data_IF_605322233139
#
_entry.id   IF_605322233139
#
_cell.length_a   1.000
_cell.length_b   1.000
_cell.length_c   1.000
_cell.angle_alpha   90.00
_cell.angle_beta   90.00
_cell.angle_gamma   90.00
#
_symmetry.space_group_name_H-M   'P 1'
#
loop_
_entity.id
_entity.type
_entity.pdbx_description
1 polymer ?
#
# COMPACT_ATOMS: atom_id res chain seq x y z
N UNK A 1 -8.65 15.57 -35.19
CA UNK A 1 -7.95 15.75 -33.93
C UNK A 1 -6.38 14.75 -33.51
N UNK A 2 -5.59 15.34 -33.67
CA UNK A 2 -4.60 14.86 -33.36
C UNK A 2 -4.33 13.96 -31.99
N UNK A 3 -4.42 12.62 -31.89
CA UNK A 3 -4.21 11.80 -30.93
C UNK A 3 -2.95 12.81 -29.92
N UNK A 4 -3.21 13.37 -29.09
CA UNK A 4 -1.77 13.28 -28.48
C UNK A 4 -1.09 12.62 -27.67
N UNK A 5 -0.26 11.79 -28.11
CA UNK A 5 0.37 10.97 -27.49
C UNK A 5 1.18 11.44 -25.60
N UNK A 6 -0.01 10.91 -24.94
CA UNK A 6 0.06 11.28 -23.46
C UNK A 6 1.44 10.07 -23.37
N UNK A 7 2.40 10.24 -22.90
CA UNK A 7 3.06 9.88 -22.07
C UNK A 7 3.27 10.02 -20.88
N UNK A 8 3.15 8.75 -19.78
CA UNK A 8 2.26 8.69 -18.21
C UNK A 8 3.60 8.28 -17.52
N UNK A 9 3.35 8.17 -16.39
CA UNK A 9 4.34 7.76 -15.69
C UNK A 9 3.68 7.79 -13.71
N UNK A 10 4.38 6.86 -13.33
CA UNK A 10 3.98 6.21 -11.74
C UNK A 10 5.25 6.62 -11.01
N UNK A 11 5.51 7.30 -9.52
CA UNK A 11 6.47 7.41 -9.23
C UNK A 11 6.25 6.95 -7.82
N UNK A 12 7.15 6.01 -7.43
CA UNK A 12 6.97 5.40 -6.00
C UNK A 12 7.84 5.94 -5.61
N UNK A 13 7.22 6.00 -4.04
CA UNK A 13 8.36 6.16 -2.69
C UNK A 13 9.49 5.67 -2.87
N UNK A 14 10.58 6.43 -2.22
CA UNK A 14 12.24 6.37 -1.86
C UNK A 14 11.99 4.88 -1.40
N UNK A 15 11.51 4.80 -0.38
CA UNK A 15 11.72 3.61 0.66
C UNK A 15 11.06 2.86 0.12
N UNK A 16 10.04 2.58 -0.68
CA UNK A 16 9.04 1.43 -1.28
C UNK A 16 10.43 0.31 -2.19
N UNK A 17 10.28 -0.70 -2.16
CA UNK A 17 11.36 -1.60 -3.41
C UNK A 17 10.09 -2.35 -3.97
N UNK A 18 10.17 -1.60 -5.50
CA UNK A 18 9.18 -2.38 -6.56
C UNK A 18 9.76 -3.87 -6.77
N UNK A 19 9.87 -4.61 -6.28
CA UNK A 19 11.18 -6.01 -6.44
C UNK A 19 9.82 -7.07 -6.02
N UNK A 20 10.17 -8.15 -6.89
CA UNK A 20 9.16 -9.72 -6.48
C UNK A 20 9.85 -10.60 -5.10
N UNK A 21 10.67 -9.96 -4.31
CA UNK A 21 10.94 -10.37 -2.75
C UNK A 21 10.92 -9.78 -1.94
N UNK A 22 10.60 -8.22 -1.88
CA UNK A 22 10.92 -7.17 -0.78
C UNK A 22 10.21 -6.23 -1.35
N UNK A 23 8.81 -5.88 -0.92
CA UNK A 23 7.44 -5.11 -1.85
C UNK A 23 6.37 -4.69 -0.56
N UNK A 24 6.59 -3.28 -0.81
CA UNK A 24 5.50 -2.70 0.04
C UNK A 24 3.74 -3.24 -0.70
N UNK A 25 3.07 -2.31 0.36
CA UNK A 25 1.63 -2.39 -0.21
C UNK A 25 1.35 -1.33 -1.46
N UNK A 26 1.83 -0.72 -1.28
CA UNK A 26 2.15 0.69 -2.38
C UNK A 26 2.19 -0.13 -4.02
N UNK A 27 3.59 -1.11 -3.74
CA UNK A 27 4.22 -1.63 -5.15
C UNK A 27 3.04 -2.75 -5.35
N UNK A 28 2.45 -3.71 -4.48
CA UNK A 28 1.73 -4.56 -4.62
C UNK A 28 0.37 -3.73 -5.69
N UNK A 29 -0.22 -2.43 -5.44
CA UNK A 29 -1.11 -2.07 -5.79
C UNK A 29 -0.76 -1.48 -7.31
N UNK A 30 0.54 -0.65 -7.34
CA UNK A 30 1.04 -0.37 -8.89
C UNK A 30 0.81 -1.87 -9.86
N UNK A 31 1.48 -2.45 -9.40
CA UNK A 31 1.57 -3.94 -9.98
C UNK A 31 0.44 -4.45 -10.68
N UNK A 32 -0.94 -4.40 -9.64
CA UNK A 32 -2.14 -4.91 -9.60
C UNK A 32 -2.64 -3.90 -10.75
N UNK A 33 -3.04 -3.05 -10.71
CA UNK A 33 -3.16 -1.24 -11.37
C UNK A 33 -2.55 -1.69 -12.75
N UNK A 34 -1.63 -1.81 -12.88
CA UNK A 34 -0.74 -1.93 -14.30
C UNK A 34 -1.38 -3.48 -15.15
N UNK A 35 -1.33 -4.81 -14.19
CA UNK A 35 -1.66 -5.90 -14.96
C UNK A 35 -3.24 -5.90 -15.37
N UNK A 36 -4.06 -4.55 -15.00
CA UNK A 36 -5.56 -4.53 -15.26
C UNK A 36 -5.62 -3.30 -16.27
N UNK A 37 -4.89 -3.14 -16.90
CA UNK A 37 -5.06 -1.87 -18.01
C UNK A 37 -4.21 -2.65 -18.63
N UNK A 38 -4.93 -2.56 -19.97
CA UNK A 38 -4.79 -3.22 -21.41
C UNK A 38 -3.72 -2.49 -21.98
N UNK A 39 -2.61 -2.85 -22.16
CA UNK A 39 -1.49 -2.00 -23.14
C UNK A 39 -0.92 -0.73 -22.38
N UNK A 40 -1.02 -0.95 -20.92
CA UNK A 40 -0.28 0.27 -20.42
C UNK A 40 1.02 0.60 -20.70
N UNK A 41 1.71 1.51 -20.96
CA UNK A 41 3.05 2.08 -21.32
C UNK A 41 3.02 3.15 -20.25
N UNK A 42 2.71 3.15 -19.10
CA UNK A 42 3.39 3.72 -17.93
C UNK A 42 4.38 3.20 -17.87
N UNK A 43 5.19 4.29 -17.32
CA UNK A 43 6.70 4.28 -16.86
C UNK A 43 6.51 3.90 -14.95
N UNK A 44 7.19 2.98 -14.75
CA UNK A 44 7.27 2.95 -13.17
C UNK A 44 8.73 3.35 -12.80
N UNK A 45 9.09 5.01 -12.13
CA UNK A 45 10.09 5.44 -11.49
C UNK A 45 10.08 4.92 -10.02
N UNK A 46 11.10 3.69 -10.02
CA UNK A 46 11.23 3.05 -8.10
C UNK A 46 12.97 3.33 -7.71
N UNK A 47 13.20 2.99 -7.10
CA UNK A 47 14.88 3.06 -6.36
C UNK A 47 15.35 1.54 -7.45
N UNK A 48 16.51 1.89 -7.87
CA UNK A 48 17.35 0.79 -8.20
C UNK A 48 17.61 -0.25 -7.37
N UNK A 49 16.87 -1.35 -7.94
CA UNK A 49 17.30 -2.80 -6.94
C UNK A 49 18.57 -3.24 -6.69
N UNK A 50 19.15 -4.22 -5.89
CA UNK A 50 20.21 -4.89 -6.07
C UNK A 50 20.33 -5.89 -6.98
N UNK A 51 21.19 -6.54 -7.43
CA UNK A 51 21.35 -7.03 -8.86
C UNK A 51 20.79 -8.51 -8.51
N UNK A 52 20.06 -9.38 -7.71
CA UNK A 52 19.06 -10.89 -7.34
C UNK A 52 18.23 -10.07 -7.39
N UNK A 53 17.38 -9.11 -7.35
CA UNK A 53 15.71 -8.99 -7.28
C UNK A 53 15.38 -8.54 -8.72
N UNK A 54 14.15 -8.89 -9.01
CA UNK A 54 13.28 -8.60 -10.13
C UNK A 54 12.45 -7.35 -9.99
N UNK A 55 11.84 -6.61 -10.92
CA UNK A 55 11.38 -5.61 -10.38
C UNK A 55 9.63 -6.43 -10.81
N UNK A 56 8.69 -5.59 -10.85
CA UNK A 56 7.44 -6.30 -10.22
C UNK A 56 6.72 -6.23 -11.88
N UNK A 57 7.18 -5.20 -12.77
CA UNK A 57 6.68 -5.11 -14.01
C UNK A 57 7.85 -5.08 -14.69
N UNK A 58 7.45 -4.61 -16.16
CA UNK A 58 8.85 -4.84 -17.23
C UNK A 58 8.67 -3.01 -17.45
N UNK A 59 8.02 -2.00 -17.80
CA UNK A 59 7.95 -0.80 -17.79
C UNK A 59 8.70 -0.28 -16.81
N UNK A 60 9.95 -0.61 -16.00
CA UNK A 60 10.42 0.13 -15.30
C UNK A 60 11.39 1.34 -15.70
N UNK A 61 11.63 2.06 -15.36
CA UNK A 61 12.96 2.99 -14.88
C UNK A 61 13.53 3.37 -13.40
N UNK A 62 14.35 2.46 -13.16
CA UNK A 62 15.37 2.30 -11.51
C UNK A 62 15.88 4.03 -11.23
N UNK A 63 15.53 4.37 -10.60
CA UNK A 63 16.95 5.90 -10.41
C UNK A 63 17.37 5.43 -9.47
N UNK A 64 18.93 5.63 -9.65
CA UNK A 64 20.15 5.14 -8.36
C UNK A 64 20.28 6.76 -7.85
N UNK A 65 20.45 5.70 -6.39
CA UNK A 65 20.39 7.05 -5.30
C UNK A 65 21.40 6.33 -4.38
N UNK A 66 22.76 6.41 -4.56
CA UNK A 66 24.06 6.46 -3.53
C UNK A 66 23.60 6.45 -2.11
N UNK A 67 24.26 5.64 -1.41
CA UNK A 67 24.37 5.94 -0.10
C UNK A 67 24.44 7.25 0.59
N UNK A 68 25.45 8.26 -0.07
CA UNK A 68 25.80 9.56 0.78
C UNK A 68 24.73 10.52 0.00
N UNK A 69 23.94 10.56 -0.68
CA UNK A 69 22.84 10.64 -1.58
C UNK A 69 21.45 10.53 -0.92
N UNK A 70 21.11 9.63 -0.05
CA UNK A 70 19.89 8.84 0.15
C UNK A 70 19.10 9.63 0.84
N UNK A 71 18.21 10.61 -0.10
CA UNK A 71 17.06 11.22 -0.09
C UNK A 71 16.39 11.34 -0.71
N UNK A 72 15.22 11.94 0.11
CA UNK A 72 13.59 12.30 -1.11
C UNK A 72 13.88 13.07 -1.91
N UNK A 73 14.92 14.13 -1.26
CA UNK A 73 15.10 15.51 -2.41
C UNK A 73 15.86 15.17 -3.36
N UNK A 74 17.33 14.29 -3.54
CA UNK A 74 17.58 14.06 -4.38
C UNK A 74 17.02 13.13 -5.20
N UNK A 75 16.26 12.30 -4.79
CA UNK A 75 15.41 11.05 -5.74
C UNK A 75 14.53 11.69 -6.55
N UNK A 76 13.86 13.09 -5.68
CA UNK A 76 12.68 13.85 -6.79
C UNK A 76 13.38 14.76 -7.88
N UNK A 77 14.41 14.84 -7.81
CA UNK A 77 15.23 15.88 -8.60
C UNK A 77 15.61 14.96 -9.88
N UNK A 78 16.22 13.93 -9.38
CA UNK A 78 17.13 12.44 -10.72
C UNK A 78 15.84 12.18 -11.79
N UNK A 79 14.27 11.96 -11.19
CA UNK A 79 12.81 11.38 -11.44
C UNK A 79 12.47 13.13 -12.20
N UNK A 80 12.73 13.72 -11.86
CA UNK A 80 12.23 15.42 -12.29
C UNK A 80 12.68 15.42 -13.65
N UNK A 81 14.29 15.19 -14.04
CA UNK A 81 15.30 15.24 -15.30
C UNK A 81 14.61 14.21 -16.08
N UNK A 82 14.72 12.79 -15.86
CA UNK A 82 13.82 11.84 -16.67
C UNK A 82 12.39 12.42 -17.38
N UNK A 83 11.75 13.10 -16.24
CA UNK A 83 10.14 13.22 -16.68
C UNK A 83 10.37 14.31 -18.09
N UNK A 84 11.46 15.07 -17.52
CA UNK A 84 11.62 16.48 -18.95
C UNK A 84 12.68 15.67 -19.95
N UNK A 85 13.15 14.57 -19.91
CA UNK A 85 13.87 14.08 -21.09
C UNK A 85 12.89 13.17 -21.81
N UNK A 86 11.89 12.79 -21.24
CA UNK A 86 10.99 11.67 -21.65
C UNK A 86 9.83 12.24 -21.91
N UNK A 87 9.75 14.06 -21.52
CA UNK A 87 8.71 14.24 -22.12
C UNK A 87 7.36 13.74 -21.53
N UNK A 88 7.24 13.66 -20.33
CA UNK A 88 6.10 13.10 -19.94
C UNK A 88 5.21 14.29 -19.01
N UNK A 89 4.10 13.90 -19.15
CA UNK A 89 3.06 15.41 -19.20
C UNK A 89 1.82 14.76 -18.31
N UNK A 90 1.76 13.74 -17.75
CA UNK A 90 0.71 13.38 -16.86
C UNK A 90 1.51 12.37 -15.66
N UNK A 91 1.77 12.35 -14.72
CA UNK A 91 2.48 11.61 -13.64
C UNK A 91 1.43 11.16 -12.53
N UNK A 92 1.47 10.12 -11.77
CA UNK A 92 0.95 9.67 -10.82
C UNK A 92 1.77 9.36 -9.50
N UNK A 93 1.98 10.21 -8.08
CA UNK A 93 2.50 10.15 -7.06
C UNK A 93 1.70 9.46 -6.01
N UNK A 94 2.60 8.23 -5.52
CA UNK A 94 2.01 7.64 -4.21
C UNK A 94 2.75 7.92 -2.96
N UNK A 95 1.98 8.53 -2.14
CA UNK A 95 2.42 8.56 -0.32
C UNK A 95 3.30 10.26 -0.59
N UNK A 96 3.70 10.53 -1.61
CA UNK A 96 4.62 11.73 -1.48
C UNK A 96 4.78 13.04 -1.80
N UNK A 97 3.83 13.88 -0.98
CA UNK A 97 2.42 15.12 -1.59
C UNK A 97 4.29 16.00 -1.60
N UNK A 98 5.36 15.95 -0.71
CA UNK A 98 6.23 16.97 -1.47
C UNK A 98 7.21 16.70 -2.91
N UNK A 99 6.80 15.73 -3.37
CA UNK A 99 7.46 15.29 -4.47
C UNK A 99 6.51 16.26 -5.60
N UNK A 100 5.14 15.87 -5.29
CA UNK A 100 4.00 16.39 -6.15
C UNK A 100 4.34 18.26 -6.20
N UNK A 101 4.39 18.89 -4.97
CA UNK A 101 4.77 20.26 -4.90
C UNK A 101 6.28 20.43 -5.70
N UNK A 102 7.18 19.73 -5.51
CA UNK A 102 8.82 20.20 -6.23
C UNK A 102 8.22 20.25 -7.76
N UNK A 103 7.56 18.47 -8.20
CA UNK A 103 7.34 19.04 -9.71
C UNK A 103 6.54 19.91 -10.31
N UNK A 104 5.23 20.33 -9.77
CA UNK A 104 4.61 21.35 -9.93
C UNK A 104 5.13 22.75 -9.94
N UNK A 105 5.87 23.06 -9.15
CA UNK A 105 6.95 24.01 -8.81
C UNK A 105 7.72 24.37 -9.90
N UNK A 106 8.30 23.38 -10.48
CA UNK A 106 9.45 23.28 -11.23
C UNK A 106 8.65 23.01 -12.93
N UNK A 107 7.82 22.11 -13.03
CA UNK A 107 6.95 22.19 -14.46
C UNK A 107 5.68 22.48 -14.05
N UNK A 108 4.66 23.46 -14.27
CA UNK A 108 3.44 23.99 -13.81
C UNK A 108 2.54 23.19 -14.58
N UNK A 109 2.28 22.84 -15.76
CA UNK A 109 1.60 22.41 -17.23
C UNK A 109 1.42 21.09 -16.93
N UNK A 110 2.38 20.34 -16.04
CA UNK A 110 2.38 18.98 -15.93
C UNK A 110 1.15 18.57 -15.02
N UNK A 111 0.30 17.17 -15.45
CA UNK A 111 -0.69 16.52 -14.71
C UNK A 111 -0.69 15.62 -13.60
N UNK A 112 -1.01 16.15 -12.30
CA UNK A 112 -0.36 15.18 -11.23
C UNK A 112 -1.41 14.71 -10.40
N UNK A 113 -1.47 13.76 -10.95
CA UNK A 113 -2.39 12.69 -9.83
C UNK A 113 -1.61 12.85 -8.20
N UNK A 114 -1.92 12.59 -7.38
CA UNK A 114 -1.55 12.24 -6.49
C UNK A 114 -2.20 11.38 -5.08
N UNK A 115 -1.96 10.28 -5.25
CA UNK A 115 -2.65 9.50 -4.60
C UNK A 115 -2.18 8.85 -2.81
N UNK A 116 -3.06 9.09 -1.63
CA UNK A 116 -2.55 8.76 -0.59
C UNK A 116 -3.03 7.58 -0.16
N UNK A 117 -2.23 6.55 0.33
CA UNK A 117 -2.11 5.46 0.84
C UNK A 117 -2.34 5.28 2.35
N UNK A 118 -1.03 6.51 2.90
CA UNK A 118 -1.32 6.82 4.39
C UNK A 118 -1.97 8.05 4.88
N UNK A 119 -2.16 8.11 6.34
CA UNK A 119 -2.53 9.45 6.84
C UNK A 119 -1.66 10.77 5.91
N UNK A 120 -2.46 11.12 5.68
CA UNK A 120 -1.85 12.80 4.94
C UNK A 120 -1.35 13.53 6.12
N UNK A 121 -1.53 13.68 7.51
CA UNK A 121 -1.46 14.56 8.42
C UNK A 121 0.06 14.38 8.79
N UNK A 122 0.44 12.84 8.42
CA UNK A 122 1.69 12.56 9.03
C UNK A 122 2.74 12.54 7.77
N UNK A 123 2.83 12.76 6.82
CA UNK A 123 3.29 13.02 5.58
C UNK A 123 3.72 14.51 5.37
N UNK A 124 5.19 14.14 4.66
CA UNK A 124 5.58 15.86 4.42
C UNK A 124 5.43 16.12 2.84
N UNK A 125 5.04 17.55 3.35
CA UNK A 125 4.13 18.06 1.74
C UNK A 125 2.73 17.88 2.20
N UNK A 126 2.02 17.36 3.31
CA UNK A 126 0.25 17.57 4.03
C UNK A 126 0.00 17.87 4.91
N UNK A 127 1.55 17.61 5.97
CA UNK A 127 0.80 17.97 7.56
C UNK A 127 0.52 19.22 7.56
N UNK A 128 0.09 20.08 7.32
CA UNK A 128 -0.14 21.12 7.52
C UNK A 128 -1.21 22.08 6.34
N UNK A 129 -2.42 22.68 6.58
CA UNK A 129 -3.34 23.71 5.68
C UNK A 129 -2.76 24.21 4.59
N UNK A 130 -2.35 24.83 5.26
CA UNK A 130 -0.97 25.75 3.79
C UNK A 130 -1.35 24.87 2.60
N UNK A 131 -0.33 23.59 2.66
CA UNK A 131 0.44 22.71 2.05
C UNK A 131 -0.81 21.67 1.65
N UNK A 132 -1.69 21.30 2.31
CA UNK A 132 -2.68 21.11 1.78
C UNK A 132 -3.64 21.66 0.96
N UNK A 133 -3.95 23.25 0.77
CA UNK A 133 -4.80 23.86 0.22
C UNK A 133 -4.01 24.25 -1.13
N UNK A 134 -2.37 24.36 -1.02
CA UNK A 134 -1.90 24.19 -2.65
C UNK A 134 -1.56 22.92 -3.08
N UNK A 135 -1.61 21.77 -2.54
CA UNK A 135 -2.11 20.27 -3.53
C UNK A 135 -3.36 20.77 -3.85
N UNK A 136 -4.40 21.28 -3.60
CA UNK A 136 -5.95 20.92 -4.20
C UNK A 136 -6.29 22.47 -5.03
N UNK A 137 -5.15 23.39 -5.03
CA UNK A 137 -4.83 24.23 -6.17
C UNK A 137 -4.00 23.86 -7.74
N UNK A 138 -3.39 23.33 -6.92
CA UNK A 138 -2.32 22.68 -8.53
C UNK A 138 -2.06 21.55 -9.12
N UNK A 139 -2.88 20.22 -7.84
CA UNK A 139 -2.84 18.87 -8.42
C UNK A 139 -4.07 18.84 -8.99
N UNK A 140 -3.77 18.13 -10.27
CA UNK A 140 -4.76 17.59 -11.56
C UNK A 140 -5.95 16.92 -10.35
N UNK A 141 -5.67 15.65 -9.58
CA UNK A 141 -6.42 14.76 -9.04
C UNK A 141 -5.65 14.57 -7.45
N UNK A 142 -6.25 14.78 -6.66
CA UNK A 142 -5.60 14.18 -5.36
C UNK A 142 -7.23 12.75 -4.60
N UNK A 143 -6.23 11.85 -4.95
CA UNK A 143 -6.95 10.51 -4.68
C UNK A 143 -6.73 9.89 -2.88
N UNK A 144 -8.09 9.59 -2.85
CA UNK A 144 -7.67 8.85 -1.20
C UNK A 144 -7.96 7.26 -1.34
N UNK A 145 -7.12 6.06 -0.97
CA UNK A 145 -7.47 4.80 -0.63
C UNK A 145 -8.70 4.54 -0.32
N UNK A 146 -9.64 5.05 1.16
CA UNK A 146 -10.50 5.22 1.88
C UNK A 146 -11.03 6.69 1.97
N UNK A 147 -12.82 6.72 2.42
CA UNK A 147 -13.01 8.02 3.02
C UNK A 147 -12.78 8.38 4.34
N UNK A 148 -12.38 7.70 5.26
CA UNK A 148 -11.65 8.13 5.95
C UNK A 148 -9.71 9.24 5.74
N UNK A 149 -9.38 8.59 5.03
CA UNK A 149 -7.96 9.33 4.65
C UNK A 149 -8.51 10.41 3.92
N UNK A 150 -9.65 10.70 3.40
CA UNK A 150 -9.96 11.89 2.67
C UNK A 150 -10.44 12.51 3.71
N UNK A 151 -11.47 11.94 5.26
CA UNK A 151 -11.76 12.45 5.87
C UNK A 151 -10.33 13.64 6.97
N UNK A 152 -9.39 12.73 6.59
CA UNK A 152 -8.12 13.42 7.71
C UNK A 152 -7.32 14.14 6.57
N UNK A 153 -7.72 14.07 5.72
CA UNK A 153 -6.74 15.29 4.81
C UNK A 153 -7.84 16.76 5.07
N UNK A 154 -9.04 16.54 5.43
CA UNK A 154 -9.64 17.38 5.64
C UNK A 154 -9.84 18.16 6.72
N UNK A 155 -9.95 17.35 7.58
CA UNK A 155 -10.33 17.88 9.14
C UNK A 155 -9.72 19.17 9.65
N UNK A 156 -8.85 19.41 8.97
CA UNK A 156 -8.09 20.60 9.58
C UNK A 156 -8.32 21.72 9.01
N UNK A 157 -9.36 21.68 7.36
CA UNK A 157 -9.55 22.75 6.59
C UNK A 157 -10.96 22.94 6.70
N UNK A 158 -11.72 24.08 6.10
CA UNK A 158 -12.68 25.15 6.78
C UNK A 158 -13.56 24.54 4.99
N UNK A 159 -13.28 23.69 4.34
CA UNK A 159 -13.73 22.99 3.32
C UNK A 159 -13.70 21.60 3.24
N UNK A 160 -15.10 21.36 3.38
CA UNK A 160 -14.96 19.69 2.98
C UNK A 160 -14.96 18.63 1.92
N UNK A 161 -15.21 19.46 0.77
CA UNK A 161 -15.29 18.95 -0.07
C UNK A 161 -14.30 19.72 -1.68
N UNK A 162 -13.62 19.05 -2.50
CA UNK A 162 -12.91 19.90 -3.56
C UNK A 162 -13.61 19.00 -4.85
N UNK A 163 -13.41 19.77 -5.91
CA UNK A 163 -13.70 18.74 -7.08
C UNK A 163 -12.87 17.92 -7.76
N UNK A 164 -11.87 18.04 -7.40
CA UNK A 164 -10.25 17.33 -8.22
C UNK A 164 -10.18 16.62 -7.24
N UNK A 165 -10.79 16.39 -5.62
CA UNK A 165 -10.44 14.66 -4.62
C UNK A 165 -11.46 13.38 -5.13
N UNK A 166 -10.75 12.72 -4.78
CA UNK A 166 -11.69 11.09 -5.37
C UNK A 166 -11.32 10.36 -4.48
N UNK A 167 -11.88 9.11 -4.66
CA UNK A 167 -11.87 8.33 -3.55
C UNK A 167 -11.68 6.71 -4.68
N UNK A 168 -10.57 6.11 -4.61
CA UNK A 168 -10.03 4.84 -5.09
C UNK A 168 -9.80 3.82 -4.08
N UNK A 169 -10.82 3.02 -4.00
CA UNK A 169 -10.90 1.88 -2.68
C UNK A 169 -9.67 1.20 -3.66
N UNK A 170 -8.55 -0.02 -2.28
CA UNK A 170 -7.73 -0.51 -3.05
C UNK A 170 -8.89 -1.79 -3.78
N UNK A 171 -7.99 -3.04 -4.24
CA UNK A 171 -8.92 -3.76 -4.91
C UNK A 171 -8.25 -4.93 -5.33
N UNK A 172 -8.67 -5.90 -5.44
CA UNK A 172 -7.67 -7.59 -5.61
C UNK A 172 -8.84 -8.43 -6.52
N UNK A 173 -8.01 -9.29 -7.34
CA UNK A 173 -8.95 -10.06 -8.19
C UNK A 173 -9.49 -11.09 -7.22
N UNK A 174 -11.02 -11.16 -7.53
CA UNK A 174 -11.43 -12.38 -7.35
C UNK A 174 -11.51 -13.43 -7.41
N UNK A 175 -11.53 -14.92 -6.69
CA UNK A 175 -11.20 -16.01 -7.24
C UNK A 175 -13.15 -16.55 -7.93
N UNK A 176 -13.25 -17.11 -8.83
CA UNK A 176 -13.74 -17.49 -9.30
C UNK A 176 -14.90 -19.33 -8.44
N UNK A 177 -14.12 -19.69 -7.90
CA UNK A 177 -14.37 -20.93 -7.06
C UNK A 177 -13.66 -20.53 -5.31
N UNK A 178 -14.53 -21.29 -4.42
CA UNK A 178 -13.77 -20.94 -3.27
C UNK A 178 -13.42 -22.65 -3.13
N UNK A 179 -11.88 -22.85 -2.84
CA UNK A 179 -11.68 -24.52 -2.29
C UNK A 179 -12.38 -24.50 -1.21
N UNK A 180 -12.35 -25.79 -0.33
CA UNK A 180 -12.74 -26.25 0.61
C UNK A 180 -12.07 -25.60 1.96
N UNK A 181 -12.29 -25.40 2.67
CA UNK A 181 -11.70 -24.50 4.08
C UNK A 181 -11.01 -25.81 5.00
N UNK A 182 -9.96 -25.29 5.34
CA UNK A 182 -9.68 -25.79 6.70
C UNK A 182 -9.83 -25.47 7.84
N UNK A 183 -9.69 -25.76 8.57
CA UNK A 183 -10.17 -24.87 10.34
C UNK A 183 -8.62 -24.82 10.89
N UNK A 184 -8.74 -23.79 10.29
CA UNK A 184 -7.06 -22.60 10.99
C UNK A 184 -7.68 -21.20 10.55
N UNK A 185 -6.90 -20.79 11.39
CA UNK A 185 -7.04 -19.02 11.89
C UNK A 185 -5.46 -18.50 11.57
N UNK A 186 -5.83 -17.63 10.49
CA UNK A 186 -4.87 -17.05 9.64
C UNK A 186 -4.34 -15.72 10.72
N UNK A 187 -3.19 -15.13 10.57
CA UNK A 187 -2.60 -13.67 11.20
C UNK A 187 -1.40 -13.56 10.01
N UNK A 188 -1.45 -12.41 9.25
CA UNK A 188 -0.27 -12.36 8.17
C UNK A 188 -0.33 -10.53 8.53
N UNK A 189 1.08 -10.26 8.83
CA UNK A 189 1.36 -8.93 8.77
C UNK A 189 2.69 -8.64 9.16
N UNK A 190 3.27 -7.38 10.03
CA UNK A 190 3.80 -7.20 10.75
C UNK A 190 3.83 -7.80 11.95
N UNK A 191 4.96 -8.37 12.61
CA UNK A 191 4.73 -9.33 14.35
C UNK A 191 4.70 -7.98 15.26
N UNK A 192 4.33 -6.78 15.47
CA UNK A 192 4.16 -5.71 16.07
C UNK A 192 2.58 -5.12 16.96
N UNK A 193 2.94 -4.22 18.08
CA UNK A 193 1.82 -4.12 18.57
C UNK A 193 0.62 -3.27 17.52
N UNK A 194 1.39 -2.78 16.78
CA UNK A 194 0.64 -1.57 16.14
C UNK A 194 -0.33 -2.28 15.04
N UNK A 195 0.31 -3.69 14.60
CA UNK A 195 -0.86 -4.48 14.22
C UNK A 195 -1.32 -5.56 15.08
N UNK A 196 -1.46 -5.86 15.78
CA UNK A 196 -2.27 -6.35 17.22
C UNK A 196 -1.82 -7.61 16.91
N UNK A 197 -0.71 -7.88 16.64
CA UNK A 197 0.15 -9.42 16.99
C UNK A 197 0.21 -9.80 18.56
N UNK A 198 -0.01 -9.05 19.47
CA UNK A 198 -0.29 -9.14 21.38
C UNK A 198 -0.75 -9.76 21.37
N UNK A 199 -2.27 -9.04 21.01
CA UNK A 199 -3.61 -9.34 20.91
C UNK A 199 -3.57 -10.63 20.83
N UNK A 200 -3.84 -11.04 19.08
CA UNK A 200 -3.81 -11.83 18.57
C UNK A 200 -3.45 -12.79 19.10
N UNK A 201 -2.00 -13.18 19.56
CA UNK A 201 -0.95 -14.32 20.32
C UNK A 201 -1.54 -14.23 21.60
N UNK A 202 -2.39 -13.71 22.63
CA UNK A 202 -2.82 -14.28 24.00
C UNK A 202 -4.17 -14.82 23.81
N UNK A 203 -4.92 -14.51 22.50
CA UNK A 203 -6.19 -15.07 21.77
C UNK A 203 -5.93 -16.53 21.01
N UNK A 204 -5.20 -16.34 20.54
CA UNK A 204 -5.30 -17.61 20.26
C UNK A 204 -4.61 -18.76 20.89
N UNK A 205 -3.77 -18.80 21.41
CA UNK A 205 -3.70 -19.39 22.50
C UNK A 205 -4.48 -20.28 23.64
N UNK A 206 -6.00 -19.15 23.90
CA UNK A 206 -6.70 -19.84 24.89
C UNK A 206 -8.31 -20.24 23.61
N UNK A 207 -8.16 -20.03 22.10
CA UNK A 207 -8.73 -20.79 21.34
C UNK A 207 -8.75 -21.94 21.06
N UNK A 208 -6.87 -21.79 20.63
CA UNK A 208 -6.49 -23.72 19.87
C UNK A 208 -6.86 -24.42 21.56
N UNK A 209 -6.65 -24.05 22.42
CA UNK A 209 -7.04 -25.41 23.99
C UNK A 209 -8.27 -25.36 23.88
N UNK A 210 -9.42 -24.74 23.67
CA UNK A 210 -10.81 -24.82 23.48
C UNK A 210 -11.16 -25.45 22.62
N UNK A 211 -10.49 -25.47 21.23
CA UNK A 211 -10.93 -26.13 19.84
C UNK A 211 -10.06 -27.10 19.64
N UNK A 212 -9.58 -28.08 19.92
CA UNK A 212 -8.59 -29.18 19.29
C UNK A 212 -8.27 -29.42 17.86
N UNK A 213 -9.57 -29.21 17.25
CA UNK A 213 -9.61 -29.36 15.89
C UNK A 213 -9.20 -28.22 15.23
N UNK A 214 -8.70 -27.55 15.30
CA UNK A 214 -8.38 -26.28 15.03
C UNK A 214 -6.98 -26.15 15.16
N UNK A 215 -6.11 -24.77 14.54
CA UNK A 215 -5.02 -24.91 14.46
C UNK A 215 -4.62 -23.02 13.82
N UNK A 216 -3.75 -22.80 13.79
CA UNK A 216 -3.54 -20.79 13.60
C UNK A 216 -1.98 -21.21 12.72
N UNK A 217 -2.37 -19.82 11.83
CA UNK A 217 -0.77 -19.63 11.29
C UNK A 217 -0.92 -18.37 11.54
N UNK A 218 0.40 -17.98 10.88
CA UNK A 218 1.35 -16.51 11.70
C UNK A 218 1.97 -16.68 9.87
N UNK A 219 2.21 -15.40 9.17
CA UNK A 219 2.66 -15.43 8.23
C UNK A 219 3.59 -13.40 8.71
N UNK A 220 4.69 -13.27 8.73
CA UNK A 220 5.23 -11.85 8.94
C UNK A 220 6.40 -11.99 9.79
N UNK A 221 7.39 -11.12 9.78
CA UNK A 221 8.42 -10.83 10.64
C UNK A 221 8.74 -9.28 11.55
N UNK A 222 9.13 -9.06 12.84
CA UNK A 222 9.58 -7.96 13.17
C UNK A 222 10.43 -8.31 13.85
N UNK A 223 11.63 -7.53 13.46
CA UNK A 223 13.19 -8.13 14.73
C UNK A 223 13.20 -6.82 15.62
N UNK A 224 12.35 -5.89 15.64
CA UNK A 224 12.05 -4.60 16.89
C UNK A 224 11.57 -5.22 17.88
N UNK A 225 10.59 -5.77 17.86
CA UNK A 225 9.50 -6.46 19.21
C UNK A 225 9.19 -8.10 18.78
N UNK A 226 9.97 -8.54 20.29
CA UNK A 226 10.15 -10.19 20.59
C UNK A 226 8.57 -10.66 20.59
N UNK A 227 7.51 -11.71 20.45
CA UNK A 227 6.73 -12.27 21.19
C UNK A 227 7.21 -13.60 21.18
N UNK A 228 6.95 -14.19 22.73
CA UNK A 228 7.18 -15.93 22.71
C UNK A 228 5.93 -16.42 22.40
N UNK A 229 4.75 -16.59 21.65
CA UNK A 229 4.23 -17.12 22.22
C UNK A 229 3.65 -18.64 21.41
N UNK A 230 3.81 -19.63 22.23
CA UNK A 230 3.89 -20.95 21.80
C UNK A 230 2.38 -21.90 21.81
N UNK A 231 2.64 -22.93 21.16
CA UNK A 231 1.07 -23.56 21.14
C UNK A 231 1.62 -25.03 19.89
N UNK A 232 1.19 -26.06 20.51
CA UNK A 232 1.20 -27.27 19.60
C UNK A 232 0.89 -26.80 17.97
N UNK A 233 -0.43 -26.51 18.15
CA UNK A 233 -1.01 -25.72 16.66
C UNK A 233 -1.26 -24.68 15.89
N UNK A 234 -0.06 -23.58 16.83
CA UNK A 234 0.11 -22.71 16.56
C UNK A 234 1.66 -22.51 15.64
N UNK A 235 1.87 -22.24 14.28
CA UNK A 235 2.65 -22.07 12.95
C UNK A 235 2.63 -20.80 12.91
N UNK A 236 4.25 -20.11 12.99
CA UNK A 236 4.89 -18.75 12.76
C UNK A 236 5.94 -19.42 12.12
N UNK A 237 5.72 -18.53 10.86
CA UNK A 237 6.15 -18.12 9.52
C UNK A 237 6.88 -17.12 9.23
N UNK A 238 8.02 -17.06 8.63
CA UNK A 238 8.12 -15.95 8.11
C UNK A 238 7.62 -15.14 6.84
N UNK A 239 7.82 -13.72 6.26
CA UNK A 239 7.69 -13.55 5.29
C UNK A 239 7.84 -14.50 3.94
N UNK A 240 6.13 -14.33 3.18
CA UNK A 240 6.48 -15.28 2.14
C UNK A 240 5.77 -14.67 0.72
N UNK A 241 6.04 -15.24 -0.03
CA UNK A 241 5.73 -14.26 -1.32
C UNK A 241 3.64 -14.21 -1.30
N UNK A 242 3.67 -13.01 -1.88
CA UNK A 242 1.99 -12.65 -2.18
C UNK A 242 1.43 -13.49 -2.84
N UNK A 243 1.53 -14.35 -4.07
CA UNK A 243 0.91 -15.14 -4.24
C UNK A 243 0.59 -16.24 -3.89
N UNK A 244 1.93 -17.16 -2.66
CA UNK A 244 1.86 -17.95 -2.08
C UNK A 244 0.86 -18.02 -0.58
N UNK A 245 0.55 -16.73 0.16
CA UNK A 245 -0.07 -16.10 0.75
C UNK A 245 -1.79 -15.95 0.38
N UNK A 246 -1.74 -15.40 -0.68
CA UNK A 246 -3.36 -15.90 -1.45
C UNK A 246 -3.84 -16.90 -1.01
N UNK A 247 -2.67 -17.80 -1.45
CA UNK A 247 -3.24 -19.62 -1.73
C UNK A 247 -3.42 -19.92 -0.05
N UNK A 248 -2.32 -19.51 0.97
CA UNK A 248 -3.15 -20.18 2.28
C UNK A 248 -4.62 -19.30 2.52
N UNK A 249 -4.79 -18.02 2.51
CA UNK A 249 -5.80 -17.16 2.63
C UNK A 249 -7.05 -18.51 1.92
N UNK A 250 -7.14 -18.61 0.61
CA UNK A 250 -7.84 -19.70 -0.19
C UNK A 250 -8.36 -20.84 0.74
N UNK A 251 -7.18 -21.65 1.50
CA UNK A 251 -7.48 -22.87 2.54
C UNK A 251 -7.73 -22.44 4.31
N UNK A 252 -7.64 -20.98 4.23
CA UNK A 252 -8.01 -20.64 5.80
C UNK A 252 -9.44 -20.46 6.01
N UNK A 253 -9.82 -21.06 6.75
CA UNK A 253 -11.39 -20.99 7.88
C UNK A 253 -11.42 -18.68 7.90
N UNK A 254 -10.45 -18.45 8.58
CA UNK A 254 -10.86 -16.69 9.58
C UNK A 254 -9.22 -16.76 9.45
N UNK A 255 -9.58 -15.23 8.89
CA UNK A 255 -8.35 -14.06 9.18
C UNK A 255 -8.62 -13.29 10.18
N UNK A 256 -7.38 -12.82 11.10
CA UNK A 256 -7.96 -11.93 11.91
C UNK A 256 -6.92 -10.44 11.67
N UNK A 257 -7.55 -9.44 11.24
CA UNK A 257 -7.07 -8.40 11.24
C UNK A 257 -7.55 -7.11 12.42
N UNK A 258 -6.69 -6.95 12.89
CA UNK A 258 -6.57 -6.69 14.42
C UNK A 258 -6.02 -5.40 14.67
N UNK A 259 -5.63 -4.81 13.85
CA UNK A 259 -4.58 -3.30 14.09
C UNK A 259 -4.88 -2.56 15.43
N UNK A 260 -4.31 -1.96 16.32
CA UNK A 260 -4.20 -1.12 17.30
C UNK A 260 -3.89 0.37 16.95
N UNK A 261 -3.41 0.41 15.46
CA UNK A 261 -3.49 1.88 15.43
C UNK A 261 -4.24 1.95 13.91
N UNK A 262 -4.64 3.47 13.82
CA UNK A 262 -5.48 3.62 12.48
C UNK A 262 -4.74 3.31 10.95
N UNK A 263 -5.75 2.33 10.79
CA UNK A 263 -5.34 1.66 9.32
C UNK A 263 -5.83 2.39 8.47
N UNK A 264 -5.13 2.95 7.37
CA UNK A 264 -5.34 3.74 6.70
C UNK A 264 -6.30 2.76 5.13
N UNK A 265 -6.38 1.49 5.26
CA UNK A 265 -7.57 0.72 5.00
C UNK A 265 -7.78 -0.24 4.82
N UNK A 266 -7.05 -1.62 5.36
CA UNK A 266 -6.43 -2.54 5.54
C UNK A 266 -6.55 -3.72 4.14
N UNK A 267 -5.21 -3.26 3.43
CA UNK A 267 -5.56 -4.35 2.70
C UNK A 267 -5.11 -6.02 2.63
N UNK A 268 -4.54 -6.02 3.91
CA UNK A 268 -4.75 -7.31 4.25
C UNK A 268 -6.22 -8.00 4.43
N UNK A 269 -7.07 -7.27 5.02
CA UNK A 269 -8.50 -7.48 5.20
C UNK A 269 -9.05 -7.94 3.76
N UNK A 270 -9.02 -7.00 3.22
CA UNK A 270 -9.54 -6.94 1.80
C UNK A 270 -8.94 -8.52 0.90
N UNK A 271 -7.69 -8.79 0.97
CA UNK A 271 -7.21 -10.04 0.40
C UNK A 271 -7.19 -11.04 1.04
N UNK A 272 -7.65 -11.64 2.08
CA UNK A 272 -8.40 -12.87 2.95
C UNK A 272 -9.61 -13.09 2.89
N UNK A 273 -10.48 -11.42 2.25
CA UNK A 273 -12.10 -11.80 2.37
C UNK A 273 -12.34 -12.39 1.34
N UNK A 274 -11.56 -11.50 -0.04
CA UNK A 274 -11.46 -12.01 -1.47
C UNK A 274 -11.54 -13.70 -1.71
N UNK A 275 -10.66 -13.94 -0.93
CA UNK A 275 -10.10 -15.63 -0.74
C UNK A 275 -11.20 -16.41 0.06
N UNK A 276 -12.29 -16.14 0.57
CA UNK A 276 -13.27 -16.50 1.11
C UNK A 276 -12.66 -17.00 2.50
N UNK A 277 -12.29 -16.23 3.14
CA UNK A 277 -12.07 -16.31 4.94
C UNK A 277 -12.99 -15.39 5.51
N UNK A 278 -13.40 -16.07 6.82
CA UNK A 278 -14.42 -15.30 7.71
C UNK A 278 -13.43 -14.09 8.15
N UNK A 279 -13.13 -12.82 8.01
CA UNK A 279 -12.73 -12.34 8.14
C UNK A 279 -13.01 -11.19 9.83
N UNK A 280 -12.17 -11.11 10.50
CA UNK A 280 -12.09 -10.61 11.95
C UNK A 280 -11.55 -9.23 12.22
N UNK A 281 -12.48 -8.05 12.33
CA UNK A 281 -11.28 -6.61 12.09
C UNK A 281 -12.13 -5.87 13.11
N UNK A 282 -10.75 -5.01 13.86
CA UNK A 282 -11.24 -3.68 14.52
C UNK A 282 -11.25 -2.89 13.52
N UNK A 283 -12.53 -2.00 14.33
CA UNK A 283 -12.89 -0.47 13.85
C UNK A 283 -12.33 0.55 13.74
N UNK A 284 -10.43 0.63 13.07
CA UNK A 284 -9.83 0.99 13.36
C UNK A 284 -9.56 2.06 12.01
N UNK A 285 -9.45 3.33 11.40
CA UNK A 285 -9.39 3.96 10.46
C UNK A 285 -10.43 3.58 9.53
N UNK A 286 -9.75 3.13 7.94
CA UNK A 286 -10.58 3.07 7.07
C UNK A 286 -10.52 1.28 6.61
N UNK A 287 -10.05 0.85 7.77
CA UNK A 287 -10.66 -0.72 7.80
C UNK A 287 -12.01 -1.03 8.05
N UNK A 288 -12.67 -0.42 8.51
CA UNK A 288 -14.55 -0.53 8.68
C UNK A 288 -14.83 -0.72 6.54
N UNK A 289 -14.02 -0.13 6.16
CA UNK A 289 -14.38 0.20 4.36
C UNK A 289 -14.12 -0.87 3.89
N UNK A 290 -13.51 -1.85 4.36
CA UNK A 290 -12.77 -2.93 3.41
C UNK A 290 -13.92 -3.89 3.04
N UNK A 291 -15.19 -3.60 3.88
CA UNK A 291 -16.31 -4.75 3.06
C UNK A 291 -17.78 -4.53 2.95
#
# INVERSE_FOLDING_TARGET
MKLTNHRSAIVLPLKESYSNIDFGAVSIWVRDYLANIKNSKDLVFCKKLSNNKNYLTKNVKPILVTQKFFTNSNYIKKIYNEIIKQDINIIEIHNRPEYALYILKNKPDIKVNLIFHNDPNTLRGSNNKTLKLELLKKCYKVIFVSKWLKNRFFDDLQINHNNNTEIIYNFIDKIKKFPKKEKNIIFSGKLNKSKGFEIFGKAIIRILDKFPDWSALVYGNEQREVFAFKHERLKIHNWTDHKKLLKIYEKSSISVVNPTWQEPFGRTALESASRGCAVITSLSGGLSETF
#
